data_IF_175467567043
#
_entry.id   IF_175467567043
#
_cell.length_a   1.000
_cell.length_b   1.000
_cell.length_c   1.000
_cell.angle_alpha   90.00
_cell.angle_beta   90.00
_cell.angle_gamma   90.00
#
_symmetry.space_group_name_H-M   'P 1'
#
loop_
_entity.id
_entity.type
_entity.pdbx_description
1 polymer ?
#
# COMPACT_ATOMS: atom_id res chain seq x y z
N UNK A 1 -14.40 22.12 1.35
CA UNK A 1 -15.51 20.99 0.89
C UNK A 1 -15.25 19.98 1.38
N UNK A 2 -14.92 19.54 3.02
CA UNK A 2 -14.79 18.47 3.69
C UNK A 2 -15.09 17.75 4.63
N UNK A 3 -16.42 18.60 5.12
CA UNK A 3 -16.71 19.00 6.42
C UNK A 3 -17.97 17.80 6.48
N UNK A 4 -18.39 17.28 5.65
CA UNK A 4 -19.74 16.53 5.41
C UNK A 4 -19.47 14.54 5.43
N UNK A 5 -18.17 13.56 5.58
CA UNK A 5 -18.76 12.55 6.10
C UNK A 5 -17.78 12.50 7.37
N UNK A 6 -18.70 12.09 8.33
CA UNK A 6 -19.02 11.25 9.70
C UNK A 6 -17.54 10.59 10.24
N UNK A 7 -16.58 11.02 10.16
CA UNK A 7 -15.53 10.20 10.43
C UNK A 7 -15.12 10.41 11.97
N UNK A 8 -16.09 9.37 12.80
CA UNK A 8 -15.56 9.38 14.01
C UNK A 8 -14.83 8.78 14.83
N UNK A 9 -13.76 7.86 13.44
CA UNK A 9 -12.99 6.80 14.03
C UNK A 9 -11.38 6.81 12.96
N UNK A 10 -10.97 8.27 12.55
CA UNK A 10 -10.10 7.96 11.68
C UNK A 10 -10.12 7.83 10.34
N UNK A 11 -11.14 7.44 9.61
CA UNK A 11 -11.48 6.92 8.11
C UNK A 11 -13.06 7.50 7.62
N UNK A 12 -12.65 7.77 6.74
CA UNK A 12 -13.69 7.86 5.81
C UNK A 12 -14.01 7.14 4.59
N UNK A 13 -15.16 7.46 3.62
CA UNK A 13 -15.46 6.80 2.70
C UNK A 13 -15.09 7.36 1.74
N UNK A 14 -14.20 7.53 0.42
CA UNK A 14 -14.42 8.33 -0.87
C UNK A 14 -15.04 7.75 -1.52
N UNK A 15 -15.30 7.15 -2.05
CA UNK A 15 -16.38 6.12 -3.19
C UNK A 15 -16.82 4.78 -2.75
N UNK A 16 -18.19 4.72 -3.03
CA UNK A 16 -18.56 3.14 -2.89
C UNK A 16 -19.49 2.99 -4.46
N UNK A 17 -18.98 1.97 -5.01
CA UNK A 17 -19.39 1.32 -6.48
C UNK A 17 -18.55 0.12 -6.62
N UNK A 18 -19.02 -0.31 -7.95
CA UNK A 18 -18.45 -1.87 -8.62
C UNK A 18 -17.25 -1.61 -8.13
N UNK A 19 -16.50 -2.84 -7.62
CA UNK A 19 -15.13 -3.24 -7.66
C UNK A 19 -14.12 -2.76 -8.64
N UNK A 20 -14.44 -3.02 -9.94
CA UNK A 20 -13.63 -3.25 -10.90
C UNK A 20 -13.15 -1.54 -11.05
N UNK A 21 -14.17 -0.55 -10.59
CA UNK A 21 -14.16 0.38 -11.07
C UNK A 21 -13.26 1.26 -9.74
N UNK A 22 -13.98 0.75 -8.30
CA UNK A 22 -12.76 0.97 -7.17
C UNK A 22 -11.65 0.85 -7.83
N UNK A 23 -10.98 -0.60 -7.53
CA UNK A 23 -9.62 -0.98 -7.84
C UNK A 23 -8.91 0.08 -9.30
N UNK A 24 -9.63 0.63 -10.40
CA UNK A 24 -9.01 1.38 -11.16
C UNK A 24 -8.80 2.20 -10.65
N UNK A 25 -10.10 3.13 -9.84
CA UNK A 25 -9.81 4.75 -9.31
C UNK A 25 -8.57 4.63 -8.25
N UNK A 26 -8.18 3.48 -7.41
CA UNK A 26 -7.75 3.37 -6.25
C UNK A 26 -6.01 3.13 -7.37
N UNK A 27 -5.83 2.06 -8.16
CA UNK A 27 -4.14 2.37 -8.35
C UNK A 27 -4.10 3.18 -9.40
N UNK A 28 -5.38 4.19 -10.53
CA UNK A 28 -4.58 5.55 -10.86
C UNK A 28 -4.16 6.43 -9.99
N UNK A 29 -4.82 6.35 -8.73
CA UNK A 29 -4.81 7.16 -7.52
C UNK A 29 -2.87 6.58 -7.10
N UNK A 30 -3.03 5.40 -7.29
CA UNK A 30 -1.54 5.62 -6.53
C UNK A 30 -0.12 5.62 -7.61
N UNK A 31 -0.61 5.55 -9.04
CA UNK A 31 0.07 5.97 -9.91
C UNK A 31 0.64 7.18 -10.45
N UNK A 32 -0.86 8.21 -9.73
CA UNK A 32 -0.68 9.66 -9.79
C UNK A 32 0.36 10.46 -8.90
N UNK A 33 -0.26 9.61 -7.60
CA UNK A 33 0.30 9.85 -6.57
C UNK A 33 1.78 9.58 -6.77
N UNK A 34 2.26 8.32 -6.72
CA UNK A 34 3.82 7.93 -7.02
C UNK A 34 4.55 8.73 -8.24
N UNK A 35 4.26 9.76 -9.08
CA UNK A 35 4.84 10.38 -9.98
C UNK A 35 5.06 11.53 -9.08
N UNK A 36 4.13 12.24 -8.53
CA UNK A 36 4.37 12.86 -7.46
C UNK A 36 5.18 13.24 -6.85
N UNK A 37 5.40 12.09 -5.83
CA UNK A 37 5.94 11.74 -4.57
C UNK A 37 7.50 12.27 -5.23
N UNK A 38 7.82 10.99 -6.36
CA UNK A 38 9.04 10.93 -7.57
C UNK A 38 9.62 12.11 -6.99
N UNK A 39 8.49 13.43 -8.54
CA UNK A 39 9.17 14.23 -8.71
C UNK A 39 9.68 15.68 -7.46
N UNK A 40 8.92 15.41 -6.43
CA UNK A 40 8.77 15.90 -4.66
C UNK A 40 10.19 15.23 -4.33
N UNK A 41 10.56 14.07 -4.67
CA UNK A 41 11.56 13.46 -3.79
C UNK A 41 12.86 14.17 -4.41
N UNK A 42 12.72 13.72 -5.80
CA UNK A 42 14.13 14.11 -7.15
C UNK A 42 14.52 16.10 -6.53
N UNK A 43 13.34 16.73 -6.24
CA UNK A 43 13.74 18.17 -6.14
C UNK A 43 14.23 18.65 -4.68
N UNK A 44 13.89 17.60 -3.95
CA UNK A 44 14.47 17.87 -2.43
C UNK A 44 15.47 17.15 -2.92
N UNK A 45 15.69 15.85 -3.06
CA UNK A 45 17.28 15.59 -3.50
C UNK A 45 18.46 16.57 -3.79
N UNK A 46 17.95 17.32 -5.41
CA UNK A 46 18.70 18.31 -5.47
C UNK A 46 18.72 19.52 -4.57
N UNK A 47 18.09 20.04 -3.94
CA UNK A 47 18.23 20.62 -2.78
C UNK A 47 19.04 20.38 -1.86
N UNK A 48 19.21 18.68 -1.37
CA UNK A 48 20.08 18.52 -0.03
C UNK A 48 21.13 18.85 -1.10
N UNK A 49 21.69 18.18 -2.20
CA UNK A 49 22.68 18.26 -2.49
C UNK A 49 23.10 19.99 -2.37
N UNK A 50 22.74 21.01 -3.10
CA UNK A 50 22.59 22.16 -3.29
C UNK A 50 22.84 22.62 -2.23
N UNK A 51 22.63 22.01 -0.59
CA UNK A 51 22.96 23.11 0.49
C UNK A 51 23.95 22.14 1.34
N UNK A 52 24.11 20.65 0.87
CA UNK A 52 25.62 20.09 1.16
C UNK A 52 26.90 20.86 0.38
N UNK A 53 26.58 21.58 -0.37
CA UNK A 53 27.80 22.04 -1.25
C UNK A 53 28.44 23.31 -0.46
N UNK A 54 29.79 22.32 -0.05
CA UNK A 54 30.79 23.79 0.63
C UNK A 54 30.83 24.94 0.04
N UNK A 55 31.41 25.98 0.38
CA UNK A 55 31.47 26.96 0.01
C UNK A 55 33.08 27.24 -0.67
N UNK A 56 33.74 28.38 -1.14
CA UNK A 56 34.98 28.52 -1.81
C UNK A 56 35.88 28.29 -0.18
N UNK A 57 35.76 28.86 0.74
CA UNK A 57 36.10 29.29 1.97
C UNK A 57 36.40 28.19 3.18
N UNK A 58 35.35 27.22 2.77
CA UNK A 58 35.21 26.03 3.74
C UNK A 58 35.86 25.65 3.69
N UNK A 59 36.08 25.29 2.02
CA UNK A 59 37.23 24.52 1.16
C UNK A 59 38.51 24.88 1.76
N UNK A 60 38.98 26.25 1.96
CA UNK A 60 40.13 26.53 1.78
C UNK A 60 40.38 26.28 3.41
N UNK A 61 39.30 26.32 4.66
CA UNK A 61 39.98 25.63 5.46
C UNK A 61 40.01 24.46 5.64
N UNK A 62 39.51 23.77 5.17
CA UNK A 62 39.23 21.92 5.05
C UNK A 62 41.06 21.78 4.15
N UNK A 63 41.11 22.17 3.45
CA UNK A 63 42.43 22.34 2.98
C UNK A 63 43.75 22.56 3.87
N UNK A 64 43.73 23.91 4.37
CA UNK A 64 44.82 24.35 5.47
C UNK A 64 45.14 23.01 6.68
N UNK A 65 43.80 22.18 6.85
CA UNK A 65 43.43 21.38 7.96
C UNK A 65 44.78 19.73 6.61
N UNK A 66 44.66 20.01 5.97
CA UNK A 66 45.40 18.50 5.00
C UNK A 66 44.09 17.32 5.17
N UNK A 67 42.93 17.98 4.58
CA UNK A 67 41.39 17.31 4.38
C UNK A 67 40.98 17.16 3.36
N UNK A 68 40.57 16.88 2.42
CA UNK A 68 39.29 17.38 1.43
C UNK A 68 38.29 17.08 1.82
N UNK A 69 37.48 18.05 0.71
CA UNK A 69 36.02 18.44 0.71
C UNK A 69 35.69 17.57 -0.82
N UNK A 70 34.01 16.96 -0.42
CA UNK A 70 33.50 16.73 -1.90
C UNK A 70 32.44 17.67 -2.26
N UNK A 71 32.87 17.80 -4.04
CA UNK A 71 32.10 18.65 -4.79
C UNK A 71 31.42 18.35 -5.91
N UNK A 72 30.23 18.62 -6.12
CA UNK A 72 29.57 18.28 -7.31
C UNK A 72 29.06 17.04 -6.84
N UNK A 73 28.66 16.77 -5.54
CA UNK A 73 28.02 15.28 -5.26
C UNK A 73 27.32 15.89 -3.50
N UNK A 74 26.14 14.74 -3.35
CA UNK A 74 25.21 14.78 -2.28
C UNK A 74 26.15 14.28 -1.11
N UNK A 75 27.35 14.98 -0.60
CA UNK A 75 28.08 14.42 0.41
C UNK A 75 27.67 14.67 1.91
N UNK A 76 26.92 13.04 2.61
CA UNK A 76 26.93 13.56 4.05
C UNK A 76 27.85 14.09 5.01
N UNK A 77 29.30 13.56 4.40
CA UNK A 77 30.96 13.83 5.26
C UNK A 77 30.61 15.72 5.18
N UNK A 78 30.49 16.45 4.10
CA UNK A 78 30.15 17.89 4.06
C UNK A 78 29.36 18.25 4.81
N UNK A 79 28.36 17.89 5.33
CA UNK A 79 27.35 18.12 6.64
C UNK A 79 28.49 18.77 7.87
N UNK A 80 29.66 18.24 7.83
CA UNK A 80 30.92 18.68 9.02
C UNK A 80 31.12 20.07 8.90
N UNK A 81 31.36 20.27 7.83
CA UNK A 81 32.49 21.53 7.27
C UNK A 81 31.33 22.45 7.24
N UNK A 82 30.01 22.36 6.98
CA UNK A 82 29.08 23.68 6.53
C UNK A 82 28.33 23.87 8.11
N UNK A 83 28.03 24.89 7.82
CA UNK A 83 27.07 25.62 8.60
C UNK A 83 25.98 25.04 9.69
N UNK A 84 25.97 25.14 10.72
CA UNK A 84 24.85 24.03 11.46
C UNK A 84 23.33 24.39 10.94
N UNK A 85 23.46 25.84 10.37
CA UNK A 85 21.89 26.11 9.77
C UNK A 85 21.50 25.58 8.85
N UNK A 86 22.57 25.11 7.63
CA UNK A 86 22.65 24.73 6.83
C UNK A 86 22.11 22.92 6.67
N UNK A 87 22.88 22.11 7.75
CA UNK A 87 22.54 20.80 8.64
C UNK A 87 21.35 20.56 9.09
N UNK A 88 20.65 21.20 9.84
CA UNK A 88 19.22 21.48 9.86
C UNK A 88 18.44 21.37 8.75
N UNK A 89 18.49 22.49 8.17
CA UNK A 89 17.75 22.61 6.69
C UNK A 89 17.84 20.88 5.92
N UNK A 90 19.07 20.46 5.98
CA UNK A 90 19.39 19.11 5.39
C UNK A 90 18.49 18.36 5.75
N UNK A 91 18.92 18.53 7.23
CA UNK A 91 18.19 17.23 8.03
C UNK A 91 16.90 17.37 8.14
N UNK A 92 16.23 18.49 8.20
CA UNK A 92 14.33 18.58 7.85
C UNK A 92 14.04 18.31 6.41
N UNK A 93 14.58 18.32 5.58
CA UNK A 93 14.48 17.65 4.02
C UNK A 93 13.94 16.58 4.12
N UNK A 94 15.43 15.76 4.75
CA UNK A 94 15.62 14.28 4.68
C UNK A 94 13.89 13.63 5.72
N UNK A 95 14.12 14.03 6.55
CA UNK A 95 13.03 13.27 7.73
C UNK A 95 11.66 13.43 7.16
N UNK A 96 11.31 14.81 6.81
CA UNK A 96 10.47 15.32 5.54
C UNK A 96 9.68 13.91 4.42
N UNK A 97 10.81 13.59 4.22
CA UNK A 97 10.73 12.14 2.80
C UNK A 97 10.10 10.97 3.94
N UNK A 98 10.21 10.69 4.81
CA UNK A 98 10.17 9.36 5.14
C UNK A 98 8.36 8.91 5.12
N UNK A 99 8.00 10.05 5.49
CA UNK A 99 6.42 10.24 5.82
C UNK A 99 6.03 9.78 4.54
N UNK A 100 6.15 10.33 3.30
CA UNK A 100 6.22 10.12 2.15
C UNK A 100 6.54 8.74 1.55
N UNK A 101 6.87 8.01 1.83
CA UNK A 101 7.25 6.46 1.28
C UNK A 101 6.20 5.76 1.90
N UNK A 102 6.10 6.10 3.67
CA UNK A 102 5.84 4.97 4.46
C UNK A 102 4.25 5.31 4.24
N UNK A 103 3.50 5.77 4.33
CA UNK A 103 1.94 6.04 4.81
C UNK A 103 1.32 6.44 3.21
N UNK A 104 1.83 6.63 2.29
CA UNK A 104 1.39 7.21 0.79
C UNK A 104 0.85 5.91 0.58
N UNK A 105 1.19 4.24 0.09
CA UNK A 105 0.55 3.38 -0.25
C UNK A 105 -0.55 3.03 0.70
N UNK A 106 -0.71 3.80 1.91
CA UNK A 106 -2.00 3.18 2.73
C UNK A 106 -2.66 4.08 2.76
N UNK A 107 -2.54 5.22 2.43
CA UNK A 107 -3.49 6.43 2.22
C UNK A 107 -5.11 6.08 2.22
N UNK A 108 -4.95 5.27 1.34
CA UNK A 108 -6.37 4.97 0.65
C UNK A 108 -6.21 3.15 0.04
N UNK A 109 -7.39 2.91 0.66
CA UNK A 109 -7.23 1.25 0.86
C UNK A 109 -8.99 0.98 0.01
N UNK A 110 -8.62 -0.28 -0.27
CA UNK A 110 -10.25 -0.63 -0.87
C UNK A 110 -10.62 -1.86 0.29
N UNK A 111 -11.88 -1.66 1.01
CA UNK A 111 -12.42 -2.23 1.62
C UNK A 111 -13.58 -2.77 0.95
N UNK A 112 -13.73 -4.64 1.07
CA UNK A 112 -15.00 -4.93 0.24
C UNK A 112 -16.03 -5.08 1.29
N UNK A 113 -17.36 -4.83 0.88
CA UNK A 113 -18.49 -4.56 1.56
C UNK A 113 -18.69 -6.44 2.00
N UNK A 114 -17.95 -7.03 2.91
CA UNK A 114 -18.72 -8.15 3.95
C UNK A 114 -20.63 -7.36 4.49
N UNK A 115 -21.49 -7.38 4.21
CA UNK A 115 -22.68 -6.72 4.25
C UNK A 115 -22.22 -7.07 5.89
N UNK A 116 -22.18 -5.67 6.57
CA UNK A 116 -22.03 -5.16 8.00
C UNK A 116 -23.86 -5.02 8.70
N UNK A 117 -24.06 -5.72 8.82
CA UNK A 117 -25.56 -5.36 9.54
C UNK A 117 -24.05 -4.52 10.77
N UNK A 118 -24.41 -3.24 11.41
CA UNK A 118 -24.19 -2.27 12.16
C UNK A 118 -23.59 -2.68 13.76
N UNK A 119 -22.50 -2.53 14.34
CA UNK A 119 -21.74 -3.26 15.28
C UNK A 119 -22.79 -2.71 16.27
N UNK A 120 -23.80 -1.34 16.21
CA UNK A 120 -24.25 -0.29 17.49
C UNK A 120 -25.60 -1.03 17.95
N UNK A 121 -25.85 -1.87 17.38
CA UNK A 121 -27.37 -2.65 17.70
C UNK A 121 -27.37 -4.36 18.28
N UNK A 122 -25.67 -4.37 18.55
CA UNK A 122 -25.43 -5.75 19.42
C UNK A 122 -25.76 -6.37 20.88
N UNK A 123 -26.47 -5.10 21.43
CA UNK A 123 -27.45 -5.00 22.57
C UNK A 123 -28.84 -5.66 22.40
N UNK A 124 -29.41 -5.86 21.25
CA UNK A 124 -30.58 -6.64 21.16
C UNK A 124 -30.78 -7.82 20.07
N UNK A 125 -29.83 -8.77 20.73
CA UNK A 125 -30.68 -10.33 19.46
C UNK A 125 -31.56 -10.36 19.59
N UNK A 126 -32.53 -9.69 18.82
CA UNK A 126 -33.84 -10.08 19.10
C UNK A 126 -34.49 -11.24 17.90
N UNK A 127 -34.36 -12.44 18.47
CA UNK A 127 -35.17 -13.28 17.37
C UNK A 127 -36.23 -12.97 16.20
N UNK A 128 -36.92 -12.10 16.45
CA UNK A 128 -37.78 -11.53 15.55
C UNK A 128 -37.12 -10.89 14.62
N UNK A 129 -36.02 -10.34 14.37
CA UNK A 129 -35.21 -9.87 12.90
C UNK A 129 -34.78 -10.83 12.33
N UNK A 130 -34.19 -11.90 12.68
CA UNK A 130 -33.96 -13.09 11.76
C UNK A 130 -35.23 -13.89 10.87
N UNK A 131 -36.61 -13.87 11.32
CA UNK A 131 -37.82 -14.49 10.75
C UNK A 131 -37.56 -13.58 9.78
N UNK A 132 -37.57 -12.14 9.97
CA UNK A 132 -37.14 -11.11 8.80
C UNK A 132 -36.84 -11.23 7.95
N UNK A 133 -35.65 -11.27 7.95
CA UNK A 133 -34.48 -11.75 6.87
C UNK A 133 -34.75 -13.07 5.95
N UNK A 134 -34.99 -13.76 6.43
CA UNK A 134 -35.30 -15.31 5.77
C UNK A 134 -36.86 -15.22 4.91
N UNK A 135 -37.85 -14.30 5.51
CA UNK A 135 -38.99 -13.72 4.90
C UNK A 135 -38.72 -13.39 3.53
N UNK A 136 -38.08 -11.96 3.69
CA UNK A 136 -37.31 -11.09 2.97
C UNK A 136 -36.49 -12.05 1.49
N UNK A 137 -35.72 -13.15 2.08
CA UNK A 137 -34.99 -14.03 1.09
C UNK A 137 -35.73 -14.79 0.56
N UNK A 138 -37.05 -15.61 0.80
CA UNK A 138 -37.84 -16.10 0.48
C UNK A 138 -38.72 -15.48 -0.76
N UNK A 139 -39.18 -14.24 -0.38
CA UNK A 139 -40.16 -12.60 -1.40
C UNK A 139 -38.60 -12.81 -2.61
N UNK A 140 -37.41 -12.24 -2.21
CA UNK A 140 -36.66 -11.87 -3.56
C UNK A 140 -37.00 -13.40 -4.50
N UNK A 141 -36.39 -14.73 -3.46
CA UNK A 141 -36.60 -16.05 -4.75
C UNK A 141 -38.09 -15.68 -5.63
N UNK A 142 -39.18 -15.51 -4.77
CA UNK A 142 -40.39 -15.54 -5.55
C UNK A 142 -40.57 -14.69 -6.30
N UNK A 143 -39.96 -13.24 -6.06
CA UNK A 143 -40.20 -12.18 -6.93
C UNK A 143 -39.24 -12.73 -8.21
N UNK A 144 -38.02 -13.34 -8.15
CA UNK A 144 -37.30 -13.89 -9.15
C UNK A 144 -37.51 -14.46 -10.30
N UNK A 145 -38.46 -15.10 -9.96
CA UNK A 145 -39.66 -15.95 -10.92
C UNK A 145 -40.44 -15.07 -12.15
N UNK A 146 -40.45 -13.84 -11.53
CA UNK A 146 -41.21 -12.50 -12.62
C UNK A 146 -40.62 -11.03 -13.11
N UNK A 147 -39.35 -11.23 -12.36
CA UNK A 147 -38.23 -9.26 -13.01
C UNK A 147 -36.90 -9.74 -12.63
N UNK A 148 -36.28 -10.42 -12.04
CA UNK A 148 -35.00 -10.04 -11.57
C UNK A 148 -33.69 -11.68 -11.66
N UNK A 149 -32.81 -11.11 -12.17
CA UNK A 149 -31.75 -12.47 -12.17
C UNK A 149 -30.75 -12.46 -11.02
N UNK A 150 -30.95 -12.16 -9.84
CA UNK A 150 -30.13 -11.88 -8.68
C UNK A 150 -29.71 -13.42 -8.60
N UNK A 151 -30.18 -14.42 -8.68
CA UNK A 151 -30.25 -15.87 -8.25
C UNK A 151 -29.44 -16.39 -9.20
N UNK A 152 -28.84 -17.41 -9.45
CA UNK A 152 -28.44 -18.13 -10.32
C UNK A 152 -28.52 -19.71 -10.22
N UNK A 153 -29.42 -20.31 -10.89
CA UNK A 153 -29.80 -22.20 -10.52
C UNK A 153 -27.86 -22.56 -10.36
N UNK A 154 -27.26 -23.55 -9.90
CA UNK A 154 -25.95 -24.02 -10.29
C UNK A 154 -26.27 -25.45 -9.72
N UNK A 155 -25.65 -26.34 -10.17
CA UNK A 155 -25.89 -27.78 -10.27
C UNK A 155 -25.11 -27.60 -8.89
N UNK A 156 -24.96 -28.96 -8.21
CA UNK A 156 -24.53 -29.51 -7.13
C UNK A 156 -23.22 -29.32 -6.71
N UNK A 157 -22.47 -30.09 -7.99
CA UNK A 157 -21.44 -29.61 -8.20
C UNK A 157 -20.45 -28.23 -8.03
N UNK A 158 -21.36 -27.56 -8.76
CA UNK A 158 -20.97 -25.82 -9.06
C UNK A 158 -20.67 -25.07 -7.59
N UNK A 159 -22.02 -25.22 -6.69
CA UNK A 159 -22.67 -24.88 -5.88
C UNK A 159 -21.52 -25.28 -5.10
N UNK A 160 -21.10 -26.58 -4.39
CA UNK A 160 -19.80 -26.91 -3.21
C UNK A 160 -18.75 -26.26 -3.91
N UNK A 161 -18.10 -26.29 -5.11
CA UNK A 161 -16.83 -25.50 -5.75
C UNK A 161 -16.76 -24.10 -4.88
N UNK A 162 -17.99 -23.65 -5.73
CA UNK A 162 -18.24 -21.33 -5.26
C UNK A 162 -18.19 -21.65 -3.91
N UNK A 163 -19.05 -22.18 -3.04
CA UNK A 163 -19.36 -22.08 -1.33
C UNK A 163 -18.32 -22.83 -0.90
N UNK A 164 -17.47 -23.37 -1.03
CA UNK A 164 -16.47 -24.16 -0.17
C UNK A 164 -14.90 -23.59 -0.29
N UNK A 165 -15.27 -22.38 0.02
CA UNK A 165 -13.78 -20.98 -0.39
C UNK A 165 -13.79 -20.11 0.63
N UNK A 166 -12.62 -20.18 0.86
CA UNK A 166 -12.53 -19.83 2.16
C UNK A 166 -12.48 -18.32 2.46
N UNK A 167 -12.45 -17.21 1.11
CA UNK A 167 -13.16 -16.07 1.10
C UNK A 167 -14.05 -15.98 -0.37
N UNK A 168 -15.38 -15.78 0.42
CA UNK A 168 -16.75 -15.49 -0.47
C UNK A 168 -16.73 -14.20 -0.84
N UNK A 169 -16.35 -14.31 -2.01
CA UNK A 169 -16.31 -12.33 -2.98
C UNK A 169 -17.44 -12.37 -3.93
N UNK A 170 -17.44 -13.72 -4.81
CA UNK A 170 -18.20 -13.33 -5.75
C UNK A 170 -20.04 -14.01 -5.53
N UNK A 171 -20.12 -14.34 -4.43
CA UNK A 171 -21.60 -14.95 -4.58
C UNK A 171 -21.98 -14.58 -3.17
N UNK A 172 -23.65 -14.37 -2.50
CA UNK A 172 -23.81 -14.20 -1.19
C UNK A 172 -24.95 -15.17 -0.89
N UNK A 173 -25.74 -14.85 -0.55
CA UNK A 173 -27.17 -15.40 0.03
C UNK A 173 -27.11 -16.96 -0.74
N UNK A 174 -27.05 -17.97 -0.34
CA UNK A 174 -27.66 -19.65 -1.18
C UNK A 174 -28.62 -20.30 -0.52
N UNK A 175 -29.64 -21.00 -1.52
CA UNK A 175 -30.79 -21.26 -1.06
C UNK A 175 -30.38 -22.87 -1.91
N UNK A 176 -30.25 -24.34 -0.64
CA UNK A 176 -30.63 -25.53 -1.47
C UNK A 176 -32.14 -26.04 -1.86
N UNK A 177 -31.93 -26.49 -2.73
CA UNK A 177 -33.49 -27.46 -3.20
C UNK A 177 -33.25 -28.90 -3.01
N UNK A 178 -33.87 -29.64 -2.04
CA UNK A 178 -34.20 -30.87 -2.14
C UNK A 178 -34.80 -31.50 -3.65
N UNK A 179 -34.62 -32.74 -3.61
CA UNK A 179 -35.32 -33.00 -4.82
C UNK A 179 -37.06 -33.61 -4.20
N UNK A 180 -36.86 -33.94 -2.94
CA UNK A 180 -38.31 -34.29 -2.42
C UNK A 180 -38.93 -32.99 -2.04
N UNK A 181 -40.04 -32.86 -2.45
CA UNK A 181 -41.09 -32.25 -2.35
C UNK A 181 -42.02 -32.42 -1.14
N UNK A 182 -41.98 -31.26 -0.26
CA UNK A 182 -42.80 -31.54 0.86
C UNK A 182 -43.67 -30.20 1.31
N UNK A 183 -45.43 -30.63 0.92
CA UNK A 183 -45.67 -28.89 0.54
C UNK A 183 -46.63 -28.35 2.01
N UNK A 184 -46.19 -29.22 2.90
CA UNK A 184 -46.41 -28.42 4.49
C UNK A 184 -45.59 -28.04 5.11
N UNK A 185 -44.26 -28.07 5.05
CA UNK A 185 -42.85 -27.41 5.33
C UNK A 185 -41.68 -27.32 4.55
N UNK A 186 -42.11 -26.35 3.68
CA UNK A 186 -41.32 -25.93 3.17
C UNK A 186 -39.25 -25.80 2.73
N UNK A 187 -39.52 -25.22 4.18
CA UNK A 187 -38.66 -24.58 4.77
C UNK A 187 -38.16 -25.69 5.89
N UNK A 188 -36.73 -26.83 5.66
CA UNK A 188 -36.23 -27.93 6.23
C UNK A 188 -35.80 -27.32 7.51
N UNK A 189 -34.72 -26.03 6.94
CA UNK A 189 -33.53 -25.35 7.74
C UNK A 189 -33.02 -24.23 7.76
N UNK A 190 -32.27 -23.34 8.19
CA UNK A 190 -32.19 -22.37 8.00
C UNK A 190 -30.95 -21.83 8.40
N UNK A 191 -29.49 -21.35 8.09
CA UNK A 191 -28.08 -21.25 9.10
C UNK A 191 -27.65 -19.43 8.60
N UNK A 192 -27.83 -19.00 9.79
CA UNK A 192 -27.18 -17.34 9.31
C UNK A 192 -25.40 -17.85 9.20
N UNK A 193 -25.10 -17.16 8.21
CA UNK A 193 -23.00 -17.07 8.55
C UNK A 193 -22.75 -16.86 9.67
N UNK A 194 -22.01 -18.29 10.37
CA UNK A 194 -21.67 -18.10 11.25
C UNK A 194 -20.37 -16.53 11.71
N UNK A 195 -20.48 -15.80 12.02
CA UNK A 195 -19.48 -14.82 12.32
C UNK A 195 -18.40 -15.40 13.40
N UNK A 196 -18.60 -15.98 14.29
CA UNK A 196 -17.57 -16.97 15.01
C UNK A 196 -17.60 -18.25 14.86
N UNK A 197 -16.34 -18.91 14.77
CA UNK A 197 -16.27 -20.17 14.97
C UNK A 197 -16.16 -20.86 16.93
N UNK A 198 -17.35 -21.67 16.48
CA UNK A 198 -17.48 -22.46 18.15
C UNK A 198 -17.13 -24.08 18.07
N UNK A 199 -16.91 -24.34 19.08
CA UNK A 199 -16.27 -25.69 19.22
C UNK A 199 -17.12 -26.58 19.00
N UNK A 200 -18.43 -26.17 19.86
CA UNK A 200 -19.55 -26.84 20.18
C UNK A 200 -20.35 -27.17 19.29
N UNK A 201 -20.19 -26.48 17.67
CA UNK A 201 -21.25 -27.03 16.66
C UNK A 201 -20.89 -27.14 15.44
N UNK A 202 -19.58 -26.55 14.84
CA UNK A 202 -19.36 -26.59 13.81
C UNK A 202 -17.89 -26.92 13.92
N UNK A 203 -16.97 -27.54 14.67
CA UNK A 203 -15.71 -28.02 15.32
C UNK A 203 -14.35 -26.94 14.23
N UNK A 204 -15.09 -25.06 14.64
CA UNK A 204 -14.53 -24.34 13.60
C UNK A 204 -14.28 -24.21 12.22
N UNK A 205 -15.26 -25.11 11.22
CA UNK A 205 -15.90 -25.42 10.58
C UNK A 205 -16.49 -24.43 9.32
N UNK A 206 -16.44 -23.55 8.69
CA UNK A 206 -17.45 -22.89 7.84
C UNK A 206 -18.32 -23.49 7.03
N UNK A 207 -17.29 -24.17 6.27
CA UNK A 207 -17.80 -25.32 5.35
C UNK A 207 -18.94 -26.18 5.89
N UNK A 208 -18.97 -26.46 7.04
CA UNK A 208 -19.02 -27.89 7.69
C UNK A 208 -20.50 -28.44 7.19
N UNK A 209 -21.86 -27.60 6.88
CA UNK A 209 -22.93 -27.77 6.28
C UNK A 209 -23.04 -28.75 4.66
N UNK A 210 -21.81 -28.35 3.86
CA UNK A 210 -21.63 -28.84 3.06
C UNK A 210 -21.00 -30.67 3.07
N UNK A 211 -20.78 -30.61 3.96
CA UNK A 211 -20.19 -31.55 4.11
C UNK A 211 -20.92 -33.00 5.35
N UNK A 212 -21.57 -32.20 5.83
CA UNK A 212 -22.80 -32.64 7.70
C UNK A 212 -22.69 -34.25 6.91
N UNK A 213 -23.66 -34.56 6.00
CA UNK A 213 -24.02 -36.17 5.62
C UNK A 213 -22.89 -36.98 5.46
N UNK A 214 -21.88 -36.65 4.75
CA UNK A 214 -20.93 -37.02 4.30
C UNK A 214 -19.68 -37.18 4.86
N UNK A 215 -19.38 -36.48 6.13
CA UNK A 215 -18.17 -36.98 7.16
C UNK A 215 -18.49 -36.33 8.33
N UNK A 216 -17.59 -37.26 9.19
CA UNK A 216 -17.51 -37.48 10.76
C UNK A 216 -17.04 -36.08 11.52
N UNK A 217 -17.99 -34.81 12.48
CA UNK A 217 -17.44 -33.93 12.71
C UNK A 217 -15.99 -33.71 13.03
N UNK A 218 -15.20 -34.39 13.48
CA UNK A 218 -13.54 -34.30 13.25
C UNK A 218 -13.13 -33.75 12.23
N UNK A 219 -13.72 -33.56 10.70
CA UNK A 219 -12.72 -33.82 9.95
C UNK A 219 -13.21 -31.81 8.97
N UNK A 220 -12.33 -31.57 9.11
CA UNK A 220 -12.49 -29.80 8.19
C UNK A 220 -13.17 -30.43 6.76
N UNK A 221 -14.31 -29.85 6.54
CA UNK A 221 -14.88 -29.91 5.20
C UNK A 221 -13.86 -28.57 4.16
N UNK A 222 -13.94 -29.11 2.98
CA UNK A 222 -12.90 -28.38 1.77
C UNK A 222 -13.55 -29.09 0.46
N UNK A 223 -13.42 -28.14 -0.93
CA UNK A 223 -14.25 -28.43 -1.85
C UNK A 223 -14.05 -29.80 -2.40
N UNK A 224 -12.02 -30.26 -2.26
CA UNK A 224 -12.16 -31.52 -3.15
C UNK A 224 -13.03 -32.97 -2.32
N UNK A 225 -12.60 -32.67 -1.31
CA UNK A 225 -13.53 -33.65 0.36
C UNK A 225 -14.86 -33.87 -0.32
N UNK A 226 -15.78 -32.48 0.00
CA UNK A 226 -16.94 -32.51 -0.44
C UNK A 226 -17.31 -33.25 -1.84
N UNK A 227 -16.21 -32.78 -2.85
CA UNK A 227 -16.63 -33.58 -4.30
C UNK A 227 -16.16 -34.97 -4.52
N UNK A 228 -14.83 -35.36 -3.15
CA UNK A 228 -14.97 -36.72 -3.53
C UNK A 228 -15.59 -37.85 -3.07
N UNK A 229 -16.79 -37.21 -1.56
CA UNK A 229 -17.05 -37.74 -0.93
C UNK A 229 -18.85 -37.52 -1.79
N UNK A 230 -18.98 -36.50 -2.28
CA UNK A 230 -20.66 -36.76 -2.70
C UNK A 230 -20.71 -37.52 -4.35
N UNK A 231 -19.60 -37.93 -5.26
CA UNK A 231 -19.05 -38.28 -6.27
C UNK A 231 -19.20 -37.15 -7.23
N UNK A 232 -18.66 -36.13 -7.35
CA UNK A 232 -19.01 -34.69 -8.19
C UNK A 232 -20.25 -33.82 -7.84
N UNK A 233 -20.84 -34.24 -6.42
CA UNK A 233 -22.07 -33.64 -6.16
C UNK A 233 -23.22 -34.77 -6.38
N UNK A 234 -23.30 -35.56 -7.24
CA UNK A 234 -24.22 -36.64 -7.57
C UNK A 234 -25.20 -36.98 -6.57
N UNK A 235 -24.46 -37.08 -5.51
CA UNK A 235 -25.11 -37.76 -4.20
C UNK A 235 -24.96 -37.04 -2.92
N UNK A 236 -25.16 -35.65 -3.54
CA UNK A 236 -24.98 -34.94 -2.63
C UNK A 236 -26.19 -34.52 -1.56
N UNK A 237 -26.14 -34.80 -0.05
CA UNK A 237 -27.35 -34.77 0.73
C UNK A 237 -27.09 -33.94 1.95
N UNK A 238 -27.80 -32.89 2.67
CA UNK A 238 -27.49 -31.67 3.67
C UNK A 238 -28.94 -32.02 4.70
N UNK A 239 -28.99 -32.26 5.41
CA UNK A 239 -29.50 -33.16 6.99
C UNK A 239 -30.34 -33.91 6.03
N UNK A 240 -29.68 -35.38 5.56
CA UNK A 240 -30.63 -36.39 5.06
C UNK A 240 -31.34 -36.08 4.31
N UNK A 241 -31.54 -35.10 3.00
CA UNK A 241 -32.14 -34.41 2.11
C UNK A 241 -31.29 -34.31 0.68
N UNK A 242 -31.73 -34.87 0.11
CA UNK A 242 -31.24 -34.81 -1.57
C UNK A 242 -31.36 -33.58 -2.25
N UNK A 243 -30.03 -33.36 -2.69
CA UNK A 243 -30.23 -31.72 -3.09
C UNK A 243 -30.57 -32.22 -4.71
N UNK A 244 -31.44 -31.33 -5.11
CA UNK A 244 -31.54 -31.40 -6.61
C UNK A 244 -30.40 -30.08 -7.49
N UNK A 245 -30.83 -28.61 -6.71
CA UNK A 245 -29.64 -27.77 -7.30
C UNK A 245 -29.62 -26.65 -6.15
N UNK A 246 -29.04 -25.55 -6.12
CA UNK A 246 -29.24 -24.38 -5.64
C UNK A 246 -29.28 -23.12 -5.93
N UNK A 247 -29.39 -22.28 -5.60
CA UNK A 247 -29.82 -20.84 -5.86
C UNK A 247 -28.82 -20.23 -5.10
N UNK A 248 -28.16 -19.66 -5.88
CA UNK A 248 -27.07 -18.71 -5.30
C UNK A 248 -27.56 -17.30 -5.55
N UNK A 249 -26.89 -16.29 -4.99
CA UNK A 249 -26.82 -15.00 -5.32
C UNK A 249 -25.56 -14.27 -5.22
N UNK A 250 -26.34 -13.81 -6.90
CA UNK A 250 -25.11 -12.84 -7.38
C UNK A 250 -24.59 -11.70 -6.37
N UNK A 251 -23.54 -11.48 -5.46
CA UNK A 251 -23.73 -10.29 -5.00
C UNK A 251 -22.78 -9.30 -6.11
N UNK A 252 -23.11 -8.67 -6.24
CA UNK A 252 -22.65 -7.38 -6.75
C UNK A 252 -21.64 -6.87 -6.39
N UNK A 253 -20.41 -7.18 -6.07
CA UNK A 253 -18.80 -6.40 -5.76
C UNK A 253 -18.99 -5.16 -5.71
N UNK A 254 -19.80 -4.57 -4.63
CA UNK A 254 -19.69 -3.12 -4.25
C UNK A 254 -18.58 -2.84 -2.99
N UNK A 255 -17.63 -2.44 -3.77
CA UNK A 255 -16.28 -2.26 -2.72
C UNK A 255 -16.59 -0.51 -2.37
N UNK A 256 -15.74 -0.40 -1.46
CA UNK A 256 -15.83 0.92 -0.95
C UNK A 256 -14.07 1.23 -1.11
N UNK A 257 -13.98 2.72 -1.58
CA UNK A 257 -13.06 3.15 -1.66
C UNK A 257 -12.72 4.15 -0.04
N UNK A 258 -11.85 3.20 0.86
CA UNK A 258 -11.86 3.99 1.84
C UNK A 258 -10.35 4.99 1.98
N UNK A 259 -10.43 5.99 3.19
CA UNK A 259 -9.15 7.02 3.46
C UNK A 259 -8.98 7.06 4.39
N UNK A 260 -7.39 7.04 5.35
CA UNK A 260 -7.31 7.34 6.51
C UNK A 260 -6.75 8.84 6.76
N UNK A 261 -7.87 9.83 7.58
CA UNK A 261 -7.96 10.98 7.30
C UNK A 261 -5.84 11.49 8.48
N UNK A 262 -5.77 10.78 9.45
CA UNK A 262 -4.62 11.24 9.99
C UNK A 262 -3.34 11.23 9.60
N UNK A 263 -3.66 10.01 7.99
CA UNK A 263 -2.26 9.29 7.30
C UNK A 263 -2.18 10.51 6.79
N UNK A 264 -3.33 11.00 5.83
CA UNK A 264 -3.60 11.90 4.87
C UNK A 264 -3.01 13.53 5.76
N UNK A 265 -3.41 13.34 6.52
CA UNK A 265 -2.89 14.63 7.35
C UNK A 265 -1.62 15.06 7.41
N UNK A 266 -1.00 14.30 7.76
CA UNK A 266 0.64 13.74 8.29
C UNK A 266 1.56 14.18 6.84
N UNK A 267 0.72 13.50 5.60
CA UNK A 267 1.35 13.62 4.28
C UNK A 267 1.42 14.87 4.00
N UNK A 268 0.56 15.97 4.04
CA UNK A 268 -0.09 16.86 4.09
C UNK A 268 0.65 18.49 4.34
N UNK A 269 1.04 17.82 5.56
CA UNK A 269 1.45 18.44 6.60
C UNK A 269 3.00 18.63 6.42
N UNK A 270 3.34 17.31 6.10
CA UNK A 270 4.86 17.46 5.70
C UNK A 270 5.32 17.99 4.41
N UNK A 271 4.29 17.77 3.65
CA UNK A 271 4.68 18.13 1.92
C UNK A 271 4.84 19.56 1.93
N UNK A 272 3.75 20.55 2.90
CA UNK A 272 3.79 21.86 3.10
C UNK A 272 5.35 22.14 3.32
N UNK A 273 5.65 21.55 4.70
CA UNK A 273 6.95 22.10 5.09
C UNK A 273 8.12 21.84 4.28
N UNK A 274 7.54 20.69 3.47
CA UNK A 274 9.05 20.53 2.39
C UNK A 274 8.71 21.08 1.29
N UNK A 275 8.19 21.71 0.88
CA UNK A 275 7.60 22.58 -0.24
C UNK A 275 8.09 24.31 0.14
N UNK A 276 7.67 24.48 0.98
CA UNK A 276 7.55 25.83 1.36
C UNK A 276 9.68 26.15 2.09
N UNK A 277 10.15 25.10 2.40
CA UNK A 277 11.47 24.88 2.93
C UNK A 277 12.20 24.83 1.68
N UNK A 278 11.95 24.68 0.19
CA UNK A 278 12.52 23.87 -1.09
C UNK A 278 12.43 25.70 -1.57
N UNK A 279 11.15 26.57 -1.86
CA UNK A 279 10.79 27.66 -1.91
C UNK A 279 11.68 28.70 -1.60
N UNK A 280 11.69 28.34 0.08
CA UNK A 280 12.41 29.56 0.94
C UNK A 280 14.20 29.57 0.46
N UNK A 281 14.46 28.06 0.25
CA UNK A 281 16.21 27.70 -0.03
C UNK A 281 16.79 28.86 -1.36
N UNK A 282 14.95 28.18 -2.75
CA UNK A 282 15.13 29.33 -4.10
C UNK A 282 15.76 30.49 -4.09
N UNK A 283 14.72 30.86 -3.03
CA UNK A 283 14.73 32.45 -3.14
C UNK A 283 15.82 33.33 -2.26
N UNK A 284 16.69 32.38 -1.38
CA UNK A 284 17.51 33.33 -0.69
C UNK A 284 18.97 32.64 -0.85
N UNK A 285 19.17 32.38 -2.70
CA UNK A 285 20.23 32.31 -3.54
C UNK A 285 21.70 32.55 -2.71
N UNK A 286 21.89 31.15 -2.67
CA UNK A 286 23.38 30.99 -1.94
C UNK A 286 24.61 30.96 -2.53
N UNK A 287 24.56 32.39 -2.40
CA UNK A 287 26.73 33.10 -2.89
C UNK A 287 27.85 32.06 -2.77
N UNK A 288 28.46 31.81 -3.57
CA UNK A 288 29.49 31.38 -3.11
C UNK A 288 29.89 29.67 -2.80
N UNK A 289 28.55 28.95 -2.62
CA UNK A 289 28.62 27.35 -2.81
C UNK A 289 28.63 26.80 -4.14
N UNK A 290 29.78 25.88 -4.29
CA UNK A 290 30.22 24.91 -5.38
C UNK A 290 29.70 23.83 -5.56
N UNK A 291 28.31 24.14 -6.17
CA UNK A 291 27.25 23.14 -6.37
C UNK A 291 27.88 21.93 -7.52
N UNK A 292 28.39 22.36 -8.57
CA UNK A 292 28.63 21.71 -9.49
C UNK A 292 30.45 21.41 -9.82
N UNK A 293 30.58 20.97 -10.83
CA UNK A 293 32.41 20.31 -10.50
C UNK A 293 32.69 21.55 -11.59
N UNK A 294 31.54 22.26 -12.47
CA UNK A 294 31.92 23.66 -12.92
C UNK A 294 32.09 24.47 -12.28
N UNK A 295 31.62 24.96 -11.29
CA UNK A 295 31.70 26.03 -10.41
C UNK A 295 33.03 26.01 -9.73
N UNK A 296 32.90 24.51 -9.54
CA UNK A 296 34.62 24.42 -8.79
C UNK A 296 35.65 25.10 -9.65
N UNK A 297 35.89 24.50 -10.76
CA UNK A 297 36.77 25.14 -12.26
C UNK A 297 36.41 26.62 -12.25
N UNK A 298 35.30 26.71 -12.35
CA UNK A 298 35.70 28.19 -12.55
C UNK A 298 36.46 29.21 -11.10
N UNK A 299 35.81 28.45 -9.79
CA UNK A 299 36.42 29.05 -8.74
C UNK A 299 37.65 28.86 -8.51
N UNK A 300 38.16 28.04 -8.62
CA UNK A 300 39.84 27.57 -8.74
C UNK A 300 40.82 28.45 -9.59
N UNK A 301 40.11 28.56 -10.96
CA UNK A 301 40.56 29.12 -12.22
C UNK A 301 41.12 30.62 -11.68
N UNK A 302 39.68 31.45 -10.90
CA UNK A 302 39.82 32.81 -10.34
C UNK A 302 40.65 32.83 -9.59
N UNK A 303 40.36 31.91 -8.30
CA UNK A 303 41.54 31.90 -6.95
C UNK A 303 41.99 30.29 -6.78
N UNK A 304 43.70 30.63 -7.09
CA UNK A 304 44.30 29.33 -6.93
C UNK A 304 44.53 29.23 -5.58
N UNK A 305 44.85 27.60 -5.36
CA UNK A 305 44.19 26.96 -3.45
C UNK A 305 46.15 26.54 -3.42
N UNK A 306 46.66 27.79 -2.72
CA UNK A 306 48.62 26.83 -2.25
C UNK A 306 48.24 25.90 -1.67
N UNK A 307 47.44 25.01 -1.06
CA UNK A 307 47.37 24.35 -0.31
C UNK A 307 47.43 22.97 -0.98
N UNK A 308 47.19 22.92 -2.32
CA UNK A 308 47.18 22.13 -3.69
C UNK A 308 48.02 21.97 -4.30
N UNK A 309 48.90 23.35 -4.45
CA UNK A 309 49.70 23.34 -5.43
C UNK A 309 50.98 22.06 -5.46
N UNK A 310 50.74 20.90 -6.76
CA UNK A 310 51.35 19.93 -6.98
C UNK A 310 51.03 18.82 -6.59
N UNK A 311 49.47 18.91 -6.53
CA UNK A 311 49.05 18.02 -6.56
C UNK A 311 47.54 17.39 -7.16
N UNK A 312 48.31 17.72 -8.93
CA UNK A 312 47.64 17.62 -9.88
C UNK A 312 46.76 16.37 -9.83
N UNK A 313 45.90 15.66 -10.51
CA UNK A 313 45.11 14.70 -10.59
C UNK A 313 45.48 13.57 -9.51
N UNK A 314 45.59 13.68 -8.14
CA UNK A 314 45.65 13.24 -7.14
C UNK A 314 44.86 12.64 -6.86
N UNK A 315 44.27 11.04 -6.69
CA UNK A 315 42.90 10.85 -6.21
C UNK A 315 43.04 10.41 -4.89
N UNK A 316 41.59 10.49 -3.96
CA UNK A 316 40.89 9.84 -3.21
C UNK A 316 41.52 9.05 -2.82
N UNK A 317 42.06 7.99 -3.18
CA UNK A 317 42.66 6.50 -2.84
C UNK A 317 44.17 6.96 -2.76
N UNK A 318 44.86 7.72 -3.32
CA UNK A 318 46.34 8.10 -2.90
C UNK A 318 46.16 8.79 -1.75
N UNK A 319 45.15 10.29 -1.15
CA UNK A 319 44.78 10.64 -0.33
C UNK A 319 44.85 9.71 1.21
N UNK A 320 43.87 8.69 0.72
CA UNK A 320 43.43 7.39 1.92
C UNK A 320 45.31 6.79 2.22
N UNK A 321 45.73 6.73 1.48
CA UNK A 321 46.72 5.65 1.18
C UNK A 321 48.20 6.14 2.27
N UNK A 322 48.65 7.61 1.43
CA UNK A 322 49.74 8.24 1.68
C UNK A 322 49.62 9.45 2.65
N UNK A 323 48.25 9.83 3.07
CA UNK A 323 47.76 11.18 3.72
C UNK A 323 47.93 12.38 2.51
N UNK A 324 47.93 13.39 2.92
CA UNK A 324 47.87 14.70 2.54
C UNK A 324 49.16 15.15 2.86
N UNK A 325 50.16 15.00 1.65
CA UNK A 325 51.38 15.29 1.83
C UNK A 325 51.08 16.43 1.28
N UNK A 326 53.02 17.20 1.24
CA UNK A 326 52.90 18.85 0.86
C UNK A 326 52.86 18.66 -0.77
N UNK A 327 53.64 17.77 -1.51
CA UNK A 327 53.60 17.35 -2.82
C UNK A 327 53.06 15.79 -2.93
N UNK A 328 52.78 15.90 -4.38
CA UNK A 328 52.62 14.75 -4.88
C UNK A 328 53.72 14.52 -6.65
N UNK A 329 54.20 13.19 -7.03
CA UNK A 329 54.52 13.19 -8.05
C UNK A 329 53.83 13.11 -9.43
N UNK A 330 54.17 13.66 -10.44
CA UNK A 330 53.25 14.38 -11.74
C UNK A 330 52.62 12.79 -11.83
N UNK A 331 51.39 12.64 -11.93
CA UNK A 331 50.01 11.81 -12.03
C UNK A 331 50.14 12.07 -13.66
N UNK A 332 49.78 10.45 -14.04
CA UNK A 332 50.14 10.50 -16.03
C UNK A 332 47.86 10.10 -15.95
N UNK A 333 47.26 10.85 -16.50
CA UNK A 333 45.95 10.43 -17.30
C UNK A 333 46.47 9.86 -18.40
N UNK A 334 46.56 8.75 -18.77
CA UNK A 334 46.60 7.68 -19.93
C UNK A 334 44.96 7.67 -20.15
N UNK A 335 44.94 8.22 -20.85
CA UNK A 335 42.91 8.05 -21.62
C UNK A 335 43.18 7.16 -23.51
N UNK A 336 42.67 6.77 -23.71
CA UNK A 336 42.52 6.70 -25.20
C UNK A 336 42.63 7.49 -25.96
N UNK A 337 42.95 9.03 -26.03
CA UNK A 337 43.04 10.05 -26.83
C UNK A 337 44.03 10.92 -26.33
N UNK A 338 44.50 10.75 -25.01
CA UNK A 338 45.00 12.18 -24.46
C UNK A 338 46.13 11.67 -23.60
N UNK A 339 47.22 12.05 -23.42
CA UNK A 339 47.96 11.98 -22.38
C UNK A 339 48.29 13.28 -22.12
N UNK A 340 47.59 13.34 -20.42
CA UNK A 340 47.87 14.44 -19.58
C UNK A 340 48.59 14.06 -18.63
N UNK A 341 50.31 15.15 -18.69
CA UNK A 341 50.49 14.84 -17.58
C UNK A 341 50.85 16.26 -16.84
N UNK A 342 50.27 15.97 -15.35
CA UNK A 342 50.66 16.96 -14.87
C UNK A 342 52.25 16.21 -13.37
#
# INVERSE_FOLDING_TARGET
>A
MFAEFGSKSGSGVALRTRCRTVHGVDTTLHILLNIISTCILGASNYCMQGISAPAREEIDTVHKKKKWADIGIQSTRNLTLIAPKRVFIWALLGFTSVPFHLFFNSVFFTASQARHSDPLNLIEYNRKDSGLQIVRLLQDIQNTSTRNTNFTKLAPKDCIQDYATSFQEKRGDVVIVSKIRNNSAPLLWSRYPQRYLTDGHTNQDPFRWICEDSTQNTVRCNSDLALSKTNNGNNWAVYGEPVDYCLSRNTHDTCQLAYNVWMMLAVVVFDIFKTATMIWMILQHPIGALRTSGDAIASFLNREDETTRDMCLVSPATLHRSGWLDSFPPQLLTSATHHIRC
#
